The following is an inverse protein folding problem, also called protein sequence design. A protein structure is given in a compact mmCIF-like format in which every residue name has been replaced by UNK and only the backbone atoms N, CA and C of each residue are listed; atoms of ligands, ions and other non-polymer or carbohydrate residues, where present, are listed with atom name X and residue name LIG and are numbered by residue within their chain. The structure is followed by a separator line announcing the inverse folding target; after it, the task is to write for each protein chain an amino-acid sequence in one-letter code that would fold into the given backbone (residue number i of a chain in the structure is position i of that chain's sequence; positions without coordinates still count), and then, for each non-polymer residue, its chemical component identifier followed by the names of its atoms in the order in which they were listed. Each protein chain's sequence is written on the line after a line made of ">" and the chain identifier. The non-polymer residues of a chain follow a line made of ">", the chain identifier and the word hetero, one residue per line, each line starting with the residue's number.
data_IF_195424654229
#
_entry.id   IF_195424654229
#
_cell.length_a   1.000
_cell.length_b   1.000
_cell.length_c   1.000
_cell.angle_alpha   90.00
_cell.angle_beta   90.00
_cell.angle_gamma   90.00
#
_symmetry.space_group_name_H-M   'P 1'
#
loop_
_entity.id
_entity.type
_entity.pdbx_description
1 polymer ?
#
# COMPACT_ATOMS: atom_id res chain seq x y z
N UNK A 1 45.75 -7.17 2.43
CA UNK A 1 43.97 -8.08 1.80
C UNK A 1 43.06 -7.12 2.79
N UNK A 2 42.86 -5.82 3.15
CA UNK A 2 42.16 -5.22 3.50
C UNK A 2 41.04 -4.25 2.56
N UNK A 3 41.60 -3.17 2.14
CA UNK A 3 41.09 -2.11 1.63
C UNK A 3 40.03 -2.08 0.45
N UNK A 4 40.12 -2.93 -0.25
CA UNK A 4 39.40 -2.96 -1.58
C UNK A 4 38.20 -3.76 -0.61
N UNK A 5 38.38 -5.20 0.00
CA UNK A 5 36.83 -5.87 0.80
C UNK A 5 36.17 -4.73 1.44
N UNK A 6 36.86 -4.12 2.37
CA UNK A 6 36.30 -2.62 3.27
C UNK A 6 35.74 -2.29 2.24
N UNK A 7 35.49 -1.42 1.20
CA UNK A 7 35.50 -0.79 0.39
C UNK A 7 33.86 -1.51 -0.77
N UNK A 8 33.90 -2.53 -0.86
CA UNK A 8 32.67 -3.60 -1.48
C UNK A 8 31.87 -3.62 -0.33
N UNK A 9 32.28 -3.84 0.73
CA UNK A 9 31.13 -4.09 2.14
C UNK A 9 30.48 -2.54 2.41
N UNK A 10 31.34 -1.39 2.48
CA UNK A 10 30.88 -0.21 2.71
C UNK A 10 29.48 -0.34 1.16
N UNK A 11 29.84 -0.16 0.19
CA UNK A 11 29.04 0.23 -0.86
C UNK A 11 27.54 -0.60 -0.61
N UNK A 12 28.00 -1.77 -0.60
CA UNK A 12 26.82 -2.84 -0.33
C UNK A 12 25.64 -2.36 0.99
N UNK A 13 26.30 -2.10 1.69
CA UNK A 13 25.70 -1.38 3.06
C UNK A 13 24.99 -0.32 2.81
N UNK A 14 25.29 0.43 1.78
CA UNK A 14 24.60 1.72 1.14
C UNK A 14 23.50 1.82 0.40
N UNK A 15 24.02 0.60 -0.86
CA UNK A 15 22.47 -0.12 -1.10
C UNK A 15 21.50 -0.38 -0.56
N UNK A 16 21.58 -1.56 0.62
CA UNK A 16 20.63 -2.34 1.30
C UNK A 16 19.95 -1.28 2.01
N UNK A 17 20.81 0.02 2.49
CA UNK A 17 20.55 0.39 3.36
C UNK A 17 19.06 1.73 2.90
N UNK A 18 19.21 2.24 1.58
CA UNK A 18 18.58 2.94 0.65
C UNK A 18 17.88 1.78 0.26
N UNK A 19 17.49 0.90 -0.02
CA UNK A 19 16.00 -0.50 -0.39
C UNK A 19 15.47 -0.42 0.75
N UNK A 20 16.12 -0.85 1.99
CA UNK A 20 15.43 -0.80 2.99
C UNK A 20 14.61 0.61 3.80
N UNK A 21 15.11 1.77 3.54
CA UNK A 21 14.48 3.03 3.92
C UNK A 21 13.38 3.28 2.66
N UNK A 22 13.63 3.08 1.70
CA UNK A 22 12.11 3.30 0.38
C UNK A 22 11.23 2.52 0.83
N UNK A 23 11.38 0.57 1.26
CA UNK A 23 10.45 -0.17 1.73
C UNK A 23 9.75 0.32 2.52
N UNK A 24 10.41 1.04 4.01
CA UNK A 24 9.82 1.73 5.06
C UNK A 24 8.59 2.60 4.46
N UNK A 25 9.53 3.52 3.40
CA UNK A 25 8.40 4.90 3.20
C UNK A 25 7.28 4.49 2.45
N UNK A 26 7.72 3.49 1.62
CA UNK A 26 6.43 2.87 1.15
C UNK A 26 5.28 2.42 1.68
N UNK A 27 5.95 1.69 2.84
CA UNK A 27 4.62 0.72 3.56
C UNK A 27 4.30 2.26 5.00
N UNK A 28 4.73 2.89 4.79
CA UNK A 28 4.05 3.94 5.96
C UNK A 28 3.05 4.95 5.04
N UNK A 29 3.69 4.74 4.02
CA UNK A 29 2.76 5.62 2.86
C UNK A 29 1.45 4.80 2.60
N UNK A 30 1.08 3.46 2.47
CA UNK A 30 0.22 2.33 2.17
C UNK A 30 -0.69 2.54 3.41
N UNK A 31 -0.56 2.94 5.03
CA UNK A 31 -1.01 2.30 5.80
C UNK A 31 -1.13 3.35 6.37
N UNK A 32 -1.06 4.91 5.83
CA UNK A 32 -1.44 6.38 5.63
C UNK A 32 -2.91 6.09 4.74
N UNK A 33 -2.74 5.92 3.49
CA UNK A 33 -3.63 6.00 2.58
C UNK A 33 -5.20 6.24 3.31
N UNK A 34 -6.13 7.25 3.40
CA UNK A 34 -7.29 6.87 3.96
C UNK A 34 -8.53 6.26 2.79
N UNK A 35 -7.89 6.93 1.57
CA UNK A 35 -8.73 6.78 0.39
C UNK A 35 -8.38 5.35 -0.19
N UNK A 36 -7.51 4.39 0.20
CA UNK A 36 -7.80 3.37 -0.15
C UNK A 36 -8.25 1.91 0.94
N UNK A 37 -8.81 2.92 1.73
CA UNK A 37 -9.75 2.39 2.65
C UNK A 37 -11.43 1.82 1.68
N UNK A 38 -11.35 0.43 0.95
CA UNK A 38 -12.70 -0.34 0.63
C UNK A 38 -13.87 -0.35 1.72
N UNK A 39 -14.92 0.78 1.57
CA UNK A 39 -16.15 0.41 2.46
C UNK A 39 -16.72 -0.55 2.04
N UNK A 40 -17.26 -1.88 1.89
CA UNK A 40 -18.58 -2.25 2.13
C UNK A 40 -19.77 -1.78 2.27
N UNK A 41 -20.61 -0.83 1.65
CA UNK A 41 -21.68 -0.35 1.55
C UNK A 41 -22.98 -1.39 1.36
N UNK A 42 -24.02 -1.64 2.12
CA UNK A 42 -24.91 -2.22 1.68
C UNK A 42 -26.31 -1.23 0.87
N UNK A 43 -26.49 -1.01 -0.67
CA UNK A 43 -27.22 -0.30 -0.74
C UNK A 43 -28.62 -0.97 -1.60
N UNK A 44 -29.72 -0.46 -1.14
CA UNK A 44 -30.37 -1.37 -1.57
C UNK A 44 -31.14 -0.52 -3.15
N UNK A 45 -30.96 -1.87 -3.88
CA UNK A 45 -31.49 -1.57 -5.00
C UNK A 45 -32.88 -1.55 -5.08
N UNK A 46 -34.00 -0.62 -5.30
CA UNK A 46 -35.37 -0.43 -5.52
C UNK A 46 -36.26 -0.97 -4.43
N UNK A 47 -37.40 -1.35 -4.83
CA UNK A 47 -38.65 -1.55 -4.48
C UNK A 47 -38.99 -2.77 -4.02
N UNK A 48 -37.91 -3.48 -3.31
CA UNK A 48 -38.08 -5.34 -3.06
C UNK A 48 -37.37 -6.29 -2.36
N UNK A 49 -36.67 -4.99 -1.45
CA UNK A 49 -35.60 -5.53 -0.19
C UNK A 49 -34.48 -6.27 -0.30
N UNK A 50 -33.54 -6.38 -1.94
CA UNK A 50 -33.03 -6.98 -1.75
C UNK A 50 -31.63 -6.46 -1.94
N UNK A 51 -30.67 -6.14 -0.66
CA UNK A 51 -28.95 -6.28 -0.38
C UNK A 51 -28.35 -6.50 -1.21
N UNK A 52 -27.61 -6.09 -2.00
CA UNK A 52 -26.34 -5.93 -2.65
C UNK A 52 -25.03 -5.46 -2.15
N UNK A 53 -24.28 -6.29 -1.54
CA UNK A 53 -22.93 -5.58 -1.45
C UNK A 53 -22.43 -5.08 -2.44
N UNK A 54 -22.16 -3.47 -2.66
CA UNK A 54 -21.22 -3.17 -3.38
C UNK A 54 -19.72 -2.18 -2.66
N UNK A 55 -18.83 -2.66 -3.69
CA UNK A 55 -17.41 -1.90 -3.02
C UNK A 55 -17.48 -0.41 -3.39
N UNK A 56 -17.50 0.76 -2.13
CA UNK A 56 -17.48 1.86 -2.35
C UNK A 56 -16.00 2.55 -2.74
N UNK A 57 -15.52 3.21 -3.82
CA UNK A 57 -14.07 3.41 -3.93
C UNK A 57 -14.32 4.73 -4.15
N UNK A 58 -14.09 5.60 -3.27
CA UNK A 58 -14.12 7.35 -3.76
C UNK A 58 -14.89 8.01 -4.77
N UNK A 59 -16.04 7.53 -4.15
CA UNK A 59 -17.51 8.19 -5.23
C UNK A 59 -17.86 7.11 -6.19
N UNK A 60 -16.98 6.17 -6.59
CA UNK A 60 -17.86 5.45 -7.24
C UNK A 60 -18.32 4.14 -6.68
N UNK A 61 -19.34 3.74 -7.39
CA UNK A 61 -19.85 2.21 -6.95
C UNK A 61 -19.80 1.49 -7.86
N UNK A 62 -18.70 0.31 -7.40
CA UNK A 62 -19.11 -0.76 -8.55
C UNK A 62 -19.76 -1.99 -7.92
N UNK A 63 -20.78 -2.13 -8.60
CA UNK A 63 -22.08 -3.14 -8.45
C UNK A 63 -21.87 -3.51 -10.09
#
# INVERSE_FOLDING_TARGET
>A
MTDLHALALARSIRSAAWIVGTCMILLGLMIWQPWADVKEKDVTRGNGGYTSKCLVYKDTFAC
#
